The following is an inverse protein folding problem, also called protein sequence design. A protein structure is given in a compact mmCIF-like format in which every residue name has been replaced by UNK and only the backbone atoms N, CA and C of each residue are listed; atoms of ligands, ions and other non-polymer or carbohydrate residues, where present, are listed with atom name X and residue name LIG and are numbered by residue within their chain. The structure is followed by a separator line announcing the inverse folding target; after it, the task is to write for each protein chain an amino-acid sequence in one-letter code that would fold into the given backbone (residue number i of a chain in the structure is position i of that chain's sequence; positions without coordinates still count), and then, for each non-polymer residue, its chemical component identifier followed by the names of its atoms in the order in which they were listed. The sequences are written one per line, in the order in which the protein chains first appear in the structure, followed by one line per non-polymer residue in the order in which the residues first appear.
data_IF_524306572298
#
_entry.id   IF_524306572298
#
_cell.length_a   1.000
_cell.length_b   1.000
_cell.length_c   1.000
_cell.angle_alpha   90.00
_cell.angle_beta   90.00
_cell.angle_gamma   90.00
#
_symmetry.space_group_name_H-M   'P 1'
#
loop_
_entity.id
_entity.type
_entity.pdbx_description
1 polymer ?
#
# COMPACT_ATOMS: atom_id res chain seq x y z
N UNK A 1 12.36 -0.85 21.07
CA UNK A 1 12.29 -1.33 19.37
C UNK A 1 13.98 -0.63 19.35
N UNK A 2 14.55 -1.35 18.57
CA UNK A 2 15.94 -0.96 18.11
C UNK A 2 16.20 0.27 17.08
N UNK A 3 17.02 1.31 17.41
CA UNK A 3 17.07 2.73 15.94
C UNK A 3 17.04 1.82 14.40
N UNK A 4 17.34 0.62 14.50
CA UNK A 4 17.48 0.44 13.36
C UNK A 4 15.96 0.06 12.65
N UNK A 5 15.68 -0.80 13.67
CA UNK A 5 14.00 -1.06 13.43
C UNK A 5 13.42 -0.37 13.09
N UNK A 6 12.93 1.45 13.68
CA UNK A 6 12.55 2.01 13.68
C UNK A 6 12.89 3.05 12.37
N UNK A 7 14.03 2.82 12.00
CA UNK A 7 14.69 3.60 10.34
C UNK A 7 13.49 2.73 9.16
N UNK A 8 13.63 1.68 9.69
CA UNK A 8 13.64 0.44 8.87
C UNK A 8 12.02 0.76 8.48
N UNK A 9 11.51 1.13 9.29
CA UNK A 9 9.88 1.33 9.12
C UNK A 9 9.48 1.98 8.82
N UNK A 10 10.10 2.88 9.11
CA UNK A 10 9.95 5.04 8.32
C UNK A 10 10.13 4.33 6.80
N UNK A 11 10.65 4.03 6.71
CA UNK A 11 11.41 3.96 5.09
C UNK A 11 10.61 3.10 4.82
N UNK A 12 9.96 2.10 5.00
CA UNK A 12 8.79 1.29 4.34
C UNK A 12 7.81 2.35 4.00
N UNK A 13 7.24 2.62 4.97
CA UNK A 13 6.05 4.36 4.87
C UNK A 13 6.45 5.01 3.51
N UNK A 14 8.32 5.70 3.48
CA UNK A 14 7.99 6.51 2.98
C UNK A 14 7.69 5.96 1.46
N UNK A 15 8.44 4.60 1.32
CA UNK A 15 8.76 3.71 0.30
C UNK A 15 7.29 3.92 -0.79
N UNK A 16 6.29 3.24 0.15
CA UNK A 16 4.95 3.49 -0.37
C UNK A 16 3.86 4.38 -1.00
N UNK A 17 4.50 5.83 0.14
CA UNK A 17 4.02 7.12 -0.43
C UNK A 17 4.79 7.45 -1.61
N UNK A 18 6.16 6.68 -1.95
CA UNK A 18 6.99 7.30 -3.37
C UNK A 18 6.15 6.41 -4.58
N UNK A 19 5.99 5.15 -4.08
CA UNK A 19 4.60 4.61 -5.04
C UNK A 19 3.69 4.82 -5.73
N UNK A 20 3.04 5.29 -4.47
CA UNK A 20 1.67 5.96 -4.36
C UNK A 20 2.14 7.61 -5.33
N UNK A 21 2.76 7.67 -5.46
CA UNK A 21 2.78 9.48 -6.10
C UNK A 21 3.24 9.00 -7.00
N UNK A 22 4.26 8.50 -7.43
CA UNK A 22 4.71 8.14 -9.35
C UNK A 22 3.50 7.11 -9.75
N UNK A 23 2.75 6.46 -9.07
CA UNK A 23 1.75 5.56 -9.93
C UNK A 23 0.28 6.03 -10.03
N UNK A 24 0.04 7.56 -9.29
CA UNK A 24 -1.56 8.31 -9.09
C UNK A 24 -1.09 8.88 -10.44
N UNK A 25 -0.11 9.72 -11.01
CA UNK A 25 0.02 10.56 -12.25
C UNK A 25 -0.60 9.69 -13.21
N UNK A 26 0.31 8.31 -13.66
CA UNK A 26 -0.69 7.26 -13.99
C UNK A 26 -2.08 7.25 -14.82
N UNK A 27 -2.20 6.95 -13.46
CA UNK A 27 -4.19 6.82 -12.92
C UNK A 27 -4.85 7.58 -13.96
N UNK A 28 -4.34 9.25 -13.33
CA UNK A 28 -5.03 10.14 -14.14
C UNK A 28 -5.00 10.29 -15.12
N UNK A 29 -4.22 9.74 -15.99
CA UNK A 29 -4.23 9.89 -17.32
C UNK A 29 -5.07 8.55 -18.07
N UNK A 30 -5.56 7.39 -17.21
CA UNK A 30 -6.29 6.77 -17.47
C UNK A 30 -7.68 6.64 -17.80
N UNK A 31 -8.57 6.30 -18.70
CA UNK A 31 -9.93 6.14 -18.87
C UNK A 31 -10.54 5.76 -17.56
N UNK A 32 -11.62 6.60 -17.38
CA UNK A 32 -12.32 6.18 -15.95
C UNK A 32 -13.03 4.63 -15.52
N UNK A 33 -13.21 4.01 -16.99
CA UNK A 33 -13.66 2.58 -16.36
C UNK A 33 -12.05 1.25 -16.46
N UNK A 34 -10.99 2.34 -16.47
CA UNK A 34 -9.38 1.62 -16.30
C UNK A 34 -8.74 2.07 -14.77
N UNK A 35 -9.55 3.08 -13.92
CA UNK A 35 -8.87 3.49 -12.83
C UNK A 35 -9.43 2.57 -11.75
N UNK A 36 -10.46 2.13 -11.86
CA UNK A 36 -11.19 1.95 -10.18
C UNK A 36 -10.16 0.44 -9.74
N UNK A 37 -9.83 0.09 -10.65
CA UNK A 37 -9.26 -1.83 -10.07
C UNK A 37 -7.34 -1.05 -9.36
N UNK A 38 -7.10 0.01 -10.29
CA UNK A 38 -5.42 0.46 -10.11
C UNK A 38 -5.77 1.18 -8.81
N UNK A 39 -6.68 2.49 -8.81
CA UNK A 39 -7.72 3.26 -7.57
C UNK A 39 -7.56 2.58 -6.01
N UNK A 40 -7.75 1.14 -6.59
CA UNK A 40 -7.93 0.30 -4.87
C UNK A 40 -7.19 0.18 -4.87
N UNK A 41 -6.14 -0.53 -5.59
CA UNK A 41 -4.73 -0.86 -5.72
C UNK A 41 -4.04 -0.03 -4.81
N UNK A 42 -3.93 1.22 -5.33
CA UNK A 42 -3.51 2.37 -4.65
C UNK A 42 -3.46 2.74 -3.24
N UNK A 43 -5.20 2.95 -2.91
CA UNK A 43 -5.71 2.87 -1.76
C UNK A 43 -5.48 2.07 -0.86
N UNK A 44 -5.16 0.69 -1.17
CA UNK A 44 -3.96 -0.76 -0.05
C UNK A 44 -2.49 -0.33 0.47
N UNK A 45 -2.42 0.70 -0.88
CA UNK A 45 -0.69 0.93 -0.57
C UNK A 45 -1.20 2.22 0.54
N UNK A 46 -1.48 3.24 0.10
CA UNK A 46 -1.91 3.73 0.86
C UNK A 46 -2.02 3.40 2.37
N UNK A 47 -3.08 2.84 2.62
CA UNK A 47 -3.41 2.28 4.14
C UNK A 47 -2.21 1.41 5.12
N UNK A 48 -1.31 0.33 3.82
CA UNK A 48 -0.15 -0.08 4.75
C UNK A 48 0.78 1.06 4.83
N UNK A 49 0.77 2.03 4.25
CA UNK A 49 1.93 3.42 4.68
C UNK A 49 1.85 4.13 6.23
N UNK A 50 0.17 4.11 6.02
CA UNK A 50 -0.57 4.56 7.23
C UNK A 50 -0.05 3.60 8.62
N UNK A 51 -0.41 1.78 8.35
CA UNK A 51 -0.29 1.26 9.40
C UNK A 51 1.29 1.18 9.90
N UNK A 52 2.19 1.55 8.77
CA UNK A 52 3.46 1.31 9.13
C UNK A 52 3.91 3.00 10.38
N UNK A 53 2.70 3.91 9.88
CA UNK A 53 2.78 5.14 10.99
C UNK A 53 2.18 4.55 12.07
N UNK A 54 1.19 4.19 12.26
CA UNK A 54 0.43 3.53 13.36
C UNK A 54 1.39 2.66 14.19
N UNK A 55 2.13 2.23 13.65
CA UNK A 55 3.33 1.46 14.16
C UNK A 55 4.37 2.15 15.18
N UNK A 56 4.83 3.07 14.24
CA UNK A 56 5.58 4.18 14.69
C UNK A 56 5.57 4.37 15.97
N UNK A 57 4.03 5.05 16.22
CA UNK A 57 3.28 5.65 16.89
C UNK A 57 2.76 4.94 18.30
N UNK A 58 3.22 3.61 18.06
CA UNK A 58 2.93 2.58 19.11
C UNK A 58 1.45 2.23 19.64
N UNK A 59 0.48 2.40 18.02
CA UNK A 59 -1.35 2.23 18.38
C UNK A 59 -1.33 1.10 17.85
N UNK A 60 -0.71 0.01 17.60
CA UNK A 60 -0.54 -1.31 16.47
C UNK A 60 0.75 -1.85 16.96
N UNK A 61 0.43 -2.95 17.33
CA UNK A 61 1.59 -4.06 17.54
C UNK A 61 2.08 -4.40 16.54
N UNK A 62 3.47 -5.04 16.54
CA UNK A 62 4.32 -5.64 15.37
C UNK A 62 3.82 -6.76 15.07
N UNK A 63 2.97 -7.33 15.68
CA UNK A 63 1.95 -8.59 15.61
C UNK A 63 1.08 -8.37 14.45
N UNK A 64 0.49 -7.28 15.00
CA UNK A 64 -0.49 -6.95 14.12
C UNK A 64 -0.32 -5.63 12.93
N UNK A 65 1.10 -5.34 12.43
CA UNK A 65 1.66 -4.69 11.28
C UNK A 65 1.45 -5.42 10.46
N UNK A 66 1.93 -6.59 10.86
CA UNK A 66 2.02 -7.85 10.00
C UNK A 66 1.18 -8.75 9.69
N UNK A 67 0.19 -8.74 10.65
CA UNK A 67 -1.07 -9.24 9.67
C UNK A 67 -1.80 -8.55 8.41
N UNK A 68 -1.73 -7.12 8.91
CA UNK A 68 -2.00 -6.30 7.85
C UNK A 68 -1.40 -5.90 6.78
N UNK A 69 0.02 -6.60 6.73
CA UNK A 69 1.04 -6.66 5.49
C UNK A 69 0.19 -7.52 4.90
N UNK A 70 0.12 -8.76 5.41
CA UNK A 70 -0.05 -10.55 4.92
C UNK A 70 -1.66 -10.02 4.17
N UNK A 71 -2.92 -9.29 4.90
CA UNK A 71 -4.07 -9.17 4.37
C UNK A 71 -3.67 -7.87 3.30
N UNK A 72 -2.72 -7.06 3.05
CA UNK A 72 -2.55 -6.06 1.77
C UNK A 72 -2.28 -7.04 0.72
N UNK A 73 -0.97 -7.68 1.19
CA UNK A 73 -0.36 -8.57 -0.03
C UNK A 73 -1.70 -9.34 -0.69
N UNK A 74 -2.22 -10.06 -0.07
CA UNK A 74 -3.54 -10.67 -0.62
C UNK A 74 -4.46 -10.11 -1.09
N UNK A 75 -4.98 -8.76 -0.94
CA UNK A 75 -5.85 -7.89 -1.87
C UNK A 75 -5.03 -7.36 -2.59
N UNK A 76 -4.27 -7.10 -2.85
CA UNK A 76 -3.06 -6.67 -3.92
C UNK A 76 -3.07 -7.87 -5.23
N UNK A 77 -2.70 -8.55 -4.62
CA UNK A 77 -2.74 -10.24 -5.32
C UNK A 77 -4.10 -10.54 -6.31
N UNK A 78 -4.87 -10.18 -5.53
CA UNK A 78 -6.69 -9.98 -6.00
C UNK A 78 -6.92 -9.01 -6.91
N UNK A 79 -6.10 -8.02 -6.64
CA UNK A 79 -6.33 -7.30 -7.82
C UNK A 79 -5.59 -7.02 -9.02
N UNK A 80 -4.25 -8.05 -8.99
CA UNK A 80 -3.78 -7.91 -10.02
C UNK A 80 -3.93 -9.14 -10.76
N UNK A 81 -4.61 -10.15 -10.19
CA UNK A 81 -5.61 -11.16 -10.63
C UNK A 81 -6.51 -10.88 -11.29
N UNK A 82 -6.94 -9.83 -11.16
CA UNK A 82 -8.42 -9.75 -12.47
C UNK A 82 -7.76 -9.06 -13.71
N UNK A 83 -8.34 -10.06 -14.81
CA UNK A 83 -8.07 -10.15 -16.22
C UNK A 83 -8.20 -8.71 -16.07
N UNK A 84 -7.15 -7.52 -16.69
CA UNK A 84 -7.47 -6.71 -17.55
C UNK A 84 -8.62 -7.18 -18.89
N UNK A 85 -10.35 -6.53 -18.30
CA UNK A 85 -10.90 -6.89 -19.28
C UNK A 85 -11.06 -6.22 -20.57
N UNK A 86 -11.08 -7.55 -21.20
CA UNK A 86 -10.65 -7.42 -22.65
C UNK A 86 -11.39 -6.25 -23.10
N UNK A 87 -10.73 -4.84 -24.08
CA UNK A 87 -11.33 -4.58 -24.74
C UNK A 87 -10.45 -4.03 -25.83
#
# INVERSE_FOLDING_TARGET
MSWRQHRAVARDADFLDGVVDAQLELVRQLPFDQRDELAEALAVLVTLAEDHRYYLRHWISRRELRHRVERALVTLDALGHVPTRAA
#
